data_IF_494278894330
#
_entry.id   IF_494278894330
#
_cell.length_a   1.000
_cell.length_b   1.000
_cell.length_c   1.000
_cell.angle_alpha   90.00
_cell.angle_beta   90.00
_cell.angle_gamma   90.00
#
_symmetry.space_group_name_H-M   'P 1'
#
loop_
_entity.id
_entity.type
_entity.pdbx_description
1 polymer ?
#
# COMPACT_ATOMS: atom_id res chain seq x y z
N UNK A 1 30.85 0.07 -1.58
CA UNK A 1 30.35 0.85 -2.47
C UNK A 1 28.43 1.07 -2.09
N UNK A 2 27.96 2.14 -2.13
CA UNK A 2 26.76 2.04 -1.68
C UNK A 2 25.67 2.35 -2.94
N UNK A 3 24.82 1.56 -3.15
CA UNK A 3 24.28 2.01 -4.38
C UNK A 3 22.54 1.64 -3.93
N UNK A 4 21.81 2.55 -4.28
CA UNK A 4 20.32 2.95 -4.47
C UNK A 4 19.77 2.03 -5.38
N UNK A 5 18.70 1.41 -4.61
CA UNK A 5 17.94 0.64 -5.29
C UNK A 5 16.35 1.10 -5.54
N UNK A 6 15.87 1.74 -4.71
CA UNK A 6 14.67 2.07 -4.37
C UNK A 6 14.43 3.42 -3.96
N UNK A 7 12.98 3.97 -3.97
CA UNK A 7 12.75 5.55 -2.90
C UNK A 7 11.77 5.66 -2.71
N UNK A 8 11.10 6.30 -1.53
CA UNK A 8 9.97 6.67 -0.86
C UNK A 8 9.06 7.68 -1.65
N UNK A 9 9.53 8.14 -2.76
CA UNK A 9 9.20 9.31 -3.58
C UNK A 9 7.87 8.37 -3.79
N UNK A 10 6.83 9.98 -3.86
CA UNK A 10 6.12 8.98 -4.91
C UNK A 10 5.91 9.05 -6.22
N UNK A 11 5.72 8.07 -6.44
CA UNK A 11 5.00 7.69 -7.85
C UNK A 11 4.10 7.60 -7.96
N UNK A 12 3.65 8.58 -8.86
CA UNK A 12 2.65 9.23 -9.70
C UNK A 12 2.26 8.51 -10.87
N UNK A 13 3.21 8.15 -11.81
CA UNK A 13 3.53 7.96 -13.17
C UNK A 13 4.15 6.88 -13.42
N UNK A 14 3.36 5.43 -13.85
CA UNK A 14 4.58 4.56 -13.77
C UNK A 14 5.74 4.79 -14.79
N UNK A 15 7.30 4.48 -14.48
CA UNK A 15 8.06 4.66 -15.07
C UNK A 15 8.51 3.76 -16.25
N UNK A 16 7.66 4.11 -17.42
CA UNK A 16 7.85 3.78 -18.61
C UNK A 16 9.21 4.01 -19.60
N UNK A 17 9.39 5.52 -19.31
CA UNK A 17 10.50 6.29 -19.94
C UNK A 17 12.40 5.67 -19.14
N UNK A 18 12.18 5.87 -17.98
CA UNK A 18 13.25 4.76 -17.28
C UNK A 18 13.52 3.67 -17.56
N UNK A 19 12.66 2.99 -17.69
CA UNK A 19 12.51 1.27 -18.07
C UNK A 19 13.15 1.62 -19.51
N UNK A 20 12.16 2.69 -20.53
CA UNK A 20 12.91 2.56 -21.69
C UNK A 20 13.98 2.90 -22.12
N UNK A 21 14.86 4.02 -21.69
CA UNK A 21 15.95 4.97 -21.65
C UNK A 21 17.12 3.60 -20.63
N UNK A 22 16.69 2.74 -19.94
CA UNK A 22 17.89 1.79 -19.15
C UNK A 22 17.43 0.20 -20.42
N UNK A 23 16.75 -0.19 -21.12
CA UNK A 23 16.51 -1.14 -22.42
C UNK A 23 17.72 -0.31 -23.61
N UNK A 24 17.26 0.52 -23.80
CA UNK A 24 18.02 1.82 -24.78
C UNK A 24 19.44 1.39 -24.56
N UNK A 25 20.08 1.25 -23.59
CA UNK A 25 21.36 1.64 -23.34
C UNK A 25 21.55 0.33 -23.04
N UNK A 26 21.34 -0.55 -22.66
CA UNK A 26 21.63 -2.28 -22.57
C UNK A 26 21.88 -3.02 -23.94
N UNK A 27 20.33 -2.29 -25.04
CA UNK A 27 20.71 -2.63 -26.12
C UNK A 27 21.89 -1.71 -27.05
N UNK A 28 21.81 -0.61 -27.02
CA UNK A 28 23.04 0.16 -27.36
C UNK A 28 24.72 -0.77 -27.00
N UNK A 29 24.60 -1.00 -25.58
CA UNK A 29 25.81 -1.41 -25.44
C UNK A 29 26.21 -3.14 -26.22
N UNK A 30 25.36 -3.63 -26.15
CA UNK A 30 25.15 -5.33 -26.50
C UNK A 30 25.42 -4.97 -28.11
N UNK A 31 24.52 -4.00 -28.85
CA UNK A 31 24.94 -3.89 -30.53
C UNK A 31 26.13 -3.51 -30.54
N UNK A 32 26.66 -2.20 -29.96
CA UNK A 32 27.82 -1.90 -30.88
C UNK A 32 29.05 -1.28 -29.87
N UNK A 33 28.94 -2.26 -28.37
CA UNK A 33 30.41 -1.93 -27.44
C UNK A 33 30.81 -3.19 -27.48
N UNK A 34 29.83 -4.19 -27.70
CA UNK A 34 30.60 -6.28 -27.34
C UNK A 34 31.81 -6.16 -28.49
N UNK A 35 32.07 -5.72 -29.11
CA UNK A 35 33.66 -5.50 -29.98
C UNK A 35 34.54 -4.49 -29.96
N UNK A 36 34.12 -3.51 -29.25
CA UNK A 36 34.95 -2.28 -29.69
C UNK A 36 36.65 -2.86 -29.15
N UNK A 37 37.73 -3.33 -29.79
CA UNK A 37 38.90 -3.54 -29.29
C UNK A 37 40.07 -3.12 -30.03
N UNK A 38 39.93 -2.10 -31.32
CA UNK A 38 40.43 -1.47 -31.77
C UNK A 38 40.64 0.18 -31.59
N UNK A 39 41.28 0.73 -31.28
CA UNK A 39 41.07 2.13 -30.69
C UNK A 39 41.40 3.31 -31.87
N UNK A 40 40.08 2.82 -32.63
CA UNK A 40 39.72 3.88 -33.42
C UNK A 40 38.61 3.98 -33.14
N UNK A 41 38.16 5.45 -33.06
CA UNK A 41 36.65 5.92 -32.18
C UNK A 41 35.54 5.42 -33.14
N UNK A 42 34.64 4.96 -32.09
CA UNK A 42 33.57 4.28 -32.45
C UNK A 42 32.45 5.79 -32.85
N UNK A 43 32.21 5.67 -34.26
CA UNK A 43 31.45 6.90 -34.76
C UNK A 43 30.06 7.41 -33.75
N UNK A 44 29.77 6.35 -32.63
CA UNK A 44 29.13 6.98 -31.99
C UNK A 44 29.08 7.57 -30.52
N UNK A 45 30.44 7.38 -30.34
CA UNK A 45 31.61 8.29 -29.36
C UNK A 45 31.08 9.48 -29.53
N UNK A 46 31.19 10.29 -28.30
CA UNK A 46 32.17 12.05 -28.55
C UNK A 46 33.23 11.89 -28.96
N UNK A 47 33.91 12.10 -29.88
CA UNK A 47 34.81 12.46 -30.36
C UNK A 47 34.99 14.26 -30.47
N UNK A 48 36.72 14.30 -29.60
CA UNK A 48 36.80 15.95 -29.54
C UNK A 48 37.67 16.20 -30.89
N UNK A 49 38.24 15.84 -32.16
CA UNK A 49 39.43 16.33 -32.91
C UNK A 49 37.92 16.59 -33.77
N UNK A 50 36.46 16.73 -33.83
CA UNK A 50 35.33 16.98 -34.30
C UNK A 50 34.39 17.58 -33.69
N UNK A 51 33.47 18.14 -34.69
CA UNK A 51 32.15 19.01 -33.98
C UNK A 51 31.04 18.06 -35.14
N UNK A 52 30.15 16.99 -34.57
CA UNK A 52 29.68 16.13 -34.80
C UNK A 52 27.96 16.14 -34.15
N UNK A 53 27.46 16.49 -34.44
CA UNK A 53 25.81 16.55 -33.47
C UNK A 53 25.29 15.65 -33.22
N UNK A 54 25.25 14.05 -34.16
CA UNK A 54 25.08 12.98 -34.04
C UNK A 54 25.41 12.93 -32.83
N UNK A 55 26.55 12.40 -33.05
CA UNK A 55 27.73 12.25 -31.83
C UNK A 55 27.17 13.19 -29.86
N UNK A 56 26.75 13.80 -30.00
CA UNK A 56 25.66 14.44 -28.81
C UNK A 56 24.64 13.59 -28.27
N UNK A 57 23.80 13.02 -29.28
CA UNK A 57 22.88 12.08 -28.89
C UNK A 57 23.05 10.84 -28.53
N UNK A 58 23.98 10.13 -29.45
CA UNK A 58 24.61 8.52 -29.46
C UNK A 58 25.38 8.19 -28.09
N UNK A 59 26.31 9.37 -27.78
CA UNK A 59 27.71 8.87 -26.43
C UNK A 59 26.65 8.70 -25.67
N UNK A 60 25.56 9.05 -25.47
CA UNK A 60 24.72 9.25 -23.60
C UNK A 60 24.94 7.67 -23.89
N UNK A 61 24.41 7.18 -25.04
CA UNK A 61 24.00 5.40 -24.70
C UNK A 61 25.10 4.53 -25.00
N UNK A 62 26.41 4.91 -24.98
CA UNK A 62 27.68 4.29 -25.36
C UNK A 62 28.15 4.25 -23.75
N UNK A 63 28.82 2.69 -23.84
CA UNK A 63 29.10 2.65 -22.11
C UNK A 63 30.40 2.11 -22.76
N UNK A 64 31.55 2.02 -21.86
CA UNK A 64 33.04 1.78 -21.63
C UNK A 64 33.01 0.41 -21.60
N UNK A 65 32.65 -0.30 -20.68
CA UNK A 65 32.47 -1.53 -19.97
C UNK A 65 31.39 -1.91 -19.50
N UNK A 66 31.21 -3.05 -19.04
CA UNK A 66 29.56 -3.68 -18.33
C UNK A 66 29.83 -3.34 -16.79
N UNK A 67 30.90 -3.05 -16.11
CA UNK A 67 30.70 -2.26 -14.80
C UNK A 67 30.27 -0.82 -14.96
N UNK A 68 30.23 0.08 -16.07
CA UNK A 68 30.22 1.41 -16.56
C UNK A 68 28.64 1.55 -16.12
N UNK A 69 28.13 0.42 -17.44
CA UNK A 69 26.77 0.11 -17.89
C UNK A 69 25.83 0.09 -16.59
N UNK A 70 26.24 -0.94 -15.90
CA UNK A 70 25.58 -1.28 -14.44
C UNK A 70 25.62 -0.22 -13.55
N UNK A 71 26.28 0.57 -13.37
CA UNK A 71 26.66 1.64 -12.51
C UNK A 71 25.60 2.76 -12.55
N UNK A 72 25.70 3.03 -14.06
CA UNK A 72 24.90 4.02 -14.98
C UNK A 72 23.09 3.33 -14.83
N UNK A 73 22.61 2.62 -14.82
CA UNK A 73 21.54 2.24 -15.09
C UNK A 73 20.78 1.90 -13.28
N UNK A 74 21.87 1.66 -12.23
CA UNK A 74 21.28 1.63 -11.20
C UNK A 74 20.75 3.33 -10.74
N UNK A 75 21.79 3.58 -10.68
CA UNK A 75 21.66 5.41 -10.63
C UNK A 75 20.22 5.94 -11.51
N UNK A 76 20.54 5.51 -12.85
CA UNK A 76 19.51 6.20 -13.37
C UNK A 76 17.90 5.30 -13.04
N UNK A 77 17.60 4.23 -12.47
CA UNK A 77 16.73 3.81 -12.07
C UNK A 77 16.14 4.58 -10.94
N UNK A 78 17.46 4.69 -9.75
CA UNK A 78 17.14 5.50 -8.68
C UNK A 78 16.33 6.64 -8.87
N UNK A 79 16.97 7.69 -9.75
CA UNK A 79 16.70 9.24 -10.06
C UNK A 79 15.55 9.32 -11.12
N UNK A 80 15.76 8.67 -11.95
CA UNK A 80 14.33 8.46 -13.00
C UNK A 80 13.21 7.92 -12.43
N UNK A 81 13.43 7.29 -11.48
CA UNK A 81 11.55 6.67 -10.88
C UNK A 81 11.15 8.16 -10.40
N UNK A 82 12.12 8.79 -9.00
CA UNK A 82 11.74 10.40 -8.55
C UNK A 82 11.19 11.51 -9.85
N UNK A 83 11.82 11.49 -10.40
CA UNK A 83 11.70 12.45 -11.72
C UNK A 83 10.85 12.33 -12.36
N UNK A 84 10.65 11.05 -13.49
CA UNK A 84 9.40 10.27 -13.85
C UNK A 84 8.34 10.29 -13.40
N UNK A 85 8.68 10.05 -11.90
CA UNK A 85 7.25 9.83 -10.95
C UNK A 85 6.41 10.90 -11.15
N UNK A 86 7.60 11.97 -11.32
CA UNK A 86 6.70 13.80 -10.62
C UNK A 86 6.31 14.49 -12.11
N UNK A 87 6.70 14.15 -13.19
CA UNK A 87 6.29 14.61 -14.61
C UNK A 87 5.91 13.72 -15.63
N UNK A 88 6.10 12.64 -15.75
CA UNK A 88 5.48 11.38 -16.57
C UNK A 88 6.42 11.16 -18.35
N UNK A 89 6.20 10.05 -18.21
CA UNK A 89 6.94 9.72 -19.46
C UNK A 89 7.77 10.45 -20.46
N UNK A 90 7.22 11.50 -20.72
CA UNK A 90 7.41 12.22 -22.07
C UNK A 90 8.17 13.38 -21.65
N UNK A 91 7.90 14.15 -20.20
CA UNK A 91 8.18 15.19 -19.82
C UNK A 91 9.87 14.72 -19.26
N UNK A 92 9.94 13.37 -18.58
CA UNK A 92 11.48 12.97 -18.08
C UNK A 92 12.36 12.21 -19.27
N UNK A 93 11.90 11.80 -20.27
CA UNK A 93 12.31 11.87 -21.45
C UNK A 93 13.06 12.93 -22.09
N UNK A 94 12.43 14.14 -22.42
CA UNK A 94 12.76 15.58 -22.64
C UNK A 94 14.07 15.83 -21.83
N UNK A 95 13.81 15.94 -20.37
CA UNK A 95 14.58 16.28 -19.77
C UNK A 95 15.67 15.43 -19.57
N UNK A 96 15.96 14.01 -19.88
CA UNK A 96 17.20 13.43 -20.34
C UNK A 96 17.93 13.22 -21.16
N UNK A 97 16.71 13.56 -22.63
CA UNK A 97 17.51 13.71 -23.53
C UNK A 97 18.09 15.36 -23.61
N UNK A 98 17.42 16.52 -23.14
CA UNK A 98 17.84 17.13 -23.28
C UNK A 98 19.03 17.93 -22.27
N UNK A 99 19.15 17.40 -21.01
CA UNK A 99 20.51 17.30 -20.35
C UNK A 99 21.66 16.71 -21.37
N UNK A 100 21.64 15.51 -21.34
CA UNK A 100 22.58 14.60 -22.15
C UNK A 100 23.35 15.48 -23.76
N UNK A 101 21.85 15.82 -24.28
CA UNK A 101 22.92 16.36 -25.49
C UNK A 101 23.50 18.16 -25.20
N UNK A 102 22.53 18.76 -24.50
CA UNK A 102 23.56 20.05 -24.09
C UNK A 102 24.60 19.84 -22.98
N UNK A 103 24.51 18.97 -22.83
CA UNK A 103 25.59 18.66 -21.83
C UNK A 103 27.25 18.22 -22.76
N UNK A 104 26.91 17.27 -23.60
CA UNK A 104 27.61 16.12 -24.63
C UNK A 104 28.27 17.74 -25.59
N UNK A 105 27.19 18.08 -25.73
CA UNK A 105 27.22 19.36 -27.08
C UNK A 105 28.59 20.73 -26.44
N UNK A 106 27.82 20.97 -25.66
CA UNK A 106 28.93 21.98 -24.12
C UNK A 106 30.65 20.99 -24.44
N UNK A 107 30.38 20.06 -24.23
CA UNK A 107 31.62 19.49 -23.92
C UNK A 107 32.44 19.08 -24.96
N UNK A 108 32.00 18.65 -25.81
CA UNK A 108 32.24 18.43 -26.86
C UNK A 108 33.05 20.26 -27.84
N UNK A 109 32.20 20.97 -27.70
CA UNK A 109 32.45 22.39 -28.53
C UNK A 109 33.35 22.49 -28.06
N UNK A 110 33.73 22.30 -26.14
CA UNK A 110 35.14 23.19 -25.23
C UNK A 110 36.50 22.02 -25.68
N UNK A 111 35.95 21.03 -25.86
CA UNK A 111 37.25 20.10 -25.99
C UNK A 111 37.96 20.40 -27.18
N UNK A 112 37.45 20.38 -28.49
CA UNK A 112 37.71 20.92 -30.20
C UNK A 112 38.65 22.12 -29.90
N UNK A 113 37.23 23.63 -29.22
CA UNK A 113 38.28 24.58 -29.40
C UNK A 113 39.50 24.84 -28.61
N UNK A 114 39.62 23.67 -27.33
CA UNK A 114 41.06 23.51 -26.67
C UNK A 114 42.00 22.50 -27.46
N UNK A 115 41.87 22.04 -28.79
CA UNK A 115 42.27 20.93 -29.52
C UNK A 115 42.86 20.12 -28.82
N UNK A 116 41.86 19.33 -27.56
CA UNK A 116 41.99 18.06 -27.33
C UNK A 116 41.81 16.93 -28.32
N UNK A 117 42.43 15.88 -27.74
CA UNK A 117 42.12 14.83 -28.41
C UNK A 117 41.86 13.68 -27.37
N UNK A 118 40.91 13.02 -28.62
CA UNK A 118 40.32 11.25 -27.83
C UNK A 118 39.36 11.96 -27.88
N UNK A 119 38.01 11.47 -26.20
CA UNK A 119 36.55 11.60 -26.68
C UNK A 119 36.29 10.81 -25.46
N UNK A 120 34.63 10.81 -25.24
CA UNK A 120 33.81 10.62 -24.00
C UNK A 120 32.45 9.77 -24.26
N UNK A 121 31.51 9.21 -23.38
CA UNK A 121 30.83 8.21 -23.42
C UNK A 121 30.14 8.31 -22.21
N UNK A 122 28.77 7.96 -22.10
CA UNK A 122 28.02 7.32 -21.10
C UNK A 122 27.07 8.25 -20.34
N UNK A 123 26.10 7.75 -20.14
CA UNK A 123 24.68 8.31 -19.34
C UNK A 123 24.93 8.98 -18.43
N UNK A 124 26.09 9.03 -17.58
CA UNK A 124 26.49 9.79 -16.57
C UNK A 124 26.26 10.97 -15.92
N UNK A 125 26.96 12.12 -17.20
CA UNK A 125 26.27 13.23 -17.10
C UNK A 125 24.76 13.64 -16.95
N UNK A 126 23.87 13.03 -18.11
CA UNK A 126 22.20 13.27 -17.74
C UNK A 126 22.06 12.78 -16.25
N UNK A 127 22.21 11.46 -16.21
CA UNK A 127 22.44 11.16 -14.44
C UNK A 127 22.46 12.24 -13.43
N UNK A 128 23.35 12.77 -13.66
CA UNK A 128 24.16 13.50 -12.53
C UNK A 128 23.01 15.15 -12.69
N UNK A 129 22.57 15.41 -13.92
CA UNK A 129 21.76 16.19 -13.79
C UNK A 129 20.41 15.93 -13.61
N UNK A 130 19.58 14.78 -13.46
CA UNK A 130 18.65 14.33 -12.77
C UNK A 130 18.49 14.20 -11.06
N UNK A 131 20.22 13.57 -10.69
CA UNK A 131 20.32 14.17 -9.10
C UNK A 131 20.24 15.44 -8.85
N UNK A 132 20.73 16.20 -10.05
CA UNK A 132 20.63 17.91 -9.67
C UNK A 132 19.16 18.30 -9.68
N UNK A 133 17.99 18.12 -9.92
CA UNK A 133 16.51 18.43 -10.05
C UNK A 133 16.12 17.01 -8.81
N UNK A 134 16.62 16.12 -8.78
CA UNK A 134 15.95 15.18 -7.74
C UNK A 134 16.26 15.94 -6.40
N UNK A 135 17.39 16.56 -6.35
CA UNK A 135 17.72 17.60 -4.79
C UNK A 135 16.93 18.54 -4.60
N UNK A 136 16.61 19.17 -5.54
CA UNK A 136 15.59 20.30 -5.48
C UNK A 136 14.21 19.55 -5.64
N UNK A 137 13.26 18.93 -6.02
CA UNK A 137 11.93 18.36 -5.97
C UNK A 137 11.79 17.65 -4.97
N UNK A 138 12.93 16.56 -4.13
CA UNK A 138 12.46 15.21 -3.34
C UNK A 138 13.38 15.89 -2.23
N UNK A 139 13.94 16.69 -1.84
CA UNK A 139 15.45 16.69 -0.97
C UNK A 139 15.31 15.53 0.01
N UNK A 140 13.95 15.86 1.07
CA UNK A 140 13.62 14.26 2.16
C UNK A 140 13.48 13.59 1.84
N UNK A 141 13.08 12.96 0.85
CA UNK A 141 12.69 11.65 0.08
C UNK A 141 13.89 10.97 0.28
N UNK A 142 13.25 9.11 0.91
CA UNK A 142 14.95 8.76 0.76
C UNK A 142 14.97 7.60 -0.28
N UNK A 143 16.68 7.37 -0.31
CA UNK A 143 16.94 6.57 -1.30
C UNK A 143 16.73 5.49 -0.52
N UNK A 144 16.41 4.27 -0.88
CA UNK A 144 17.11 2.50 0.04
C UNK A 144 18.38 2.18 -1.00
N UNK A 145 19.15 2.16 0.20
CA UNK A 145 20.54 2.04 -0.59
C UNK A 145 20.59 0.83 -0.08
N UNK A 146 21.82 0.25 -0.68
CA UNK A 146 22.60 -1.18 -0.45
C UNK A 146 24.07 -0.78 0.05
N UNK A 147 24.46 -1.03 1.17
CA UNK A 147 26.40 -1.07 0.70
C UNK A 147 27.03 -2.44 1.20
N UNK A 148 27.55 -2.58 0.57
CA UNK A 148 28.65 -3.48 0.55
C UNK A 148 30.20 -3.24 0.96
N UNK A 149 30.64 -3.80 1.56
CA UNK A 149 32.07 -3.50 2.24
C UNK A 149 33.20 -5.08 2.19
N UNK A 150 33.13 -5.82 1.49
CA UNK A 150 33.62 -6.74 1.33
C UNK A 150 32.37 -7.73 1.13
N UNK A 151 32.72 -9.25 1.13
CA UNK A 151 32.21 -9.97 1.47
C UNK A 151 31.27 -9.97 2.81
N UNK A 152 31.64 -9.79 3.85
CA UNK A 152 31.07 -10.14 5.10
C UNK A 152 30.19 -8.77 5.69
N UNK A 153 30.67 -7.86 4.98
CA UNK A 153 29.42 -6.49 5.67
C UNK A 153 29.00 -5.75 4.80
N UNK A 154 27.93 -6.13 4.86
CA UNK A 154 26.64 -5.91 3.77
C UNK A 154 25.32 -5.52 4.72
N UNK A 155 24.30 -4.18 4.20
CA UNK A 155 23.05 -4.28 4.65
C UNK A 155 22.55 -3.01 3.72
N UNK A 156 21.70 -2.28 5.04
CA UNK A 156 20.46 -1.98 4.03
C UNK A 156 20.55 -0.55 5.09
N UNK A 157 20.39 0.40 4.53
CA UNK A 157 19.92 1.88 4.82
C UNK A 157 19.09 2.54 4.01
N UNK A 158 18.55 3.78 4.61
CA UNK A 158 17.65 4.58 3.99
C UNK A 158 18.32 5.92 4.11
N UNK A 159 18.49 6.53 3.19
CA UNK A 159 19.31 7.98 3.38
C UNK A 159 18.34 9.04 2.69
N UNK A 160 18.70 9.89 2.71
CA UNK A 160 17.33 11.63 1.96
C UNK A 160 17.84 11.78 1.01
N UNK A 161 17.55 11.72 -0.30
CA UNK A 161 18.33 12.35 -1.76
C UNK A 161 19.36 13.79 -1.29
N UNK A 162 18.68 14.93 -0.44
CA UNK A 162 19.78 15.99 -0.37
C UNK A 162 21.27 15.93 -0.06
N UNK A 163 21.16 14.52 1.14
CA UNK A 163 22.37 13.93 1.62
C UNK A 163 23.12 13.21 0.80
N UNK A 164 22.13 12.12 0.27
CA UNK A 164 23.34 11.30 -0.84
C UNK A 164 23.65 12.04 -1.86
N UNK A 165 22.78 13.24 -2.48
CA UNK A 165 23.31 13.90 -3.51
C UNK A 165 24.64 14.97 -3.03
N UNK A 166 24.12 15.49 -1.74
CA UNK A 166 25.78 16.22 -1.15
C UNK A 166 26.69 15.50 -1.16
N UNK A 167 26.72 14.06 -0.64
CA UNK A 167 27.82 13.24 -0.36
C UNK A 167 28.71 12.80 -2.09
N UNK A 168 27.56 13.37 -2.98
CA UNK A 168 28.53 12.55 -4.15
C UNK A 168 28.99 13.54 -4.95
N UNK A 169 28.37 14.48 -4.89
CA UNK A 169 28.65 16.31 -5.29
C UNK A 169 30.17 16.34 -4.48
N UNK A 170 30.28 16.60 -3.22
CA UNK A 170 31.30 16.58 -2.31
C UNK A 170 32.65 15.67 -2.86
N UNK A 171 31.88 14.36 -2.88
CA UNK A 171 33.12 13.42 -4.02
C UNK A 171 33.52 13.38 -4.98
N UNK A 172 32.68 14.47 -6.24
CA UNK A 172 33.28 14.67 -7.45
C UNK A 172 34.08 15.49 -7.46
N UNK A 173 33.65 16.54 -6.49
CA UNK A 173 34.66 18.21 -7.00
C UNK A 173 35.94 17.19 -5.77
N UNK A 174 35.86 16.73 -4.99
CA UNK A 174 37.50 15.82 -4.56
C UNK A 174 38.36 14.72 -5.33
N UNK A 175 37.33 13.99 -6.29
CA UNK A 175 38.04 13.56 -7.41
C UNK A 175 38.33 14.38 -8.41
N UNK A 176 37.29 15.55 -8.91
CA UNK A 176 37.85 16.66 -9.62
C UNK A 176 39.26 17.57 -9.09
N UNK A 177 39.40 17.49 -8.11
CA UNK A 177 40.58 18.72 -7.76
C UNK A 177 41.91 17.84 -7.72
N UNK A 178 41.60 16.06 -7.50
CA UNK A 178 42.56 15.19 -7.44
C UNK A 178 43.11 14.93 -9.08
N UNK A 179 42.13 14.99 -9.65
CA UNK A 179 42.66 14.91 -11.49
C UNK A 179 42.79 16.92 -11.68
N UNK A 180 43.43 17.59 -10.92
CA UNK A 180 43.98 19.10 -11.02
C UNK A 180 43.21 19.55 -11.89
N UNK A 181 41.97 19.73 -12.20
CA UNK A 181 40.57 20.56 -12.75
C UNK A 181 40.93 19.88 -14.25
N UNK A 182 41.38 18.64 -14.54
CA UNK A 182 41.26 18.11 -15.80
C UNK A 182 39.71 17.89 -16.07
N UNK A 183 39.65 17.47 -17.55
CA UNK A 183 38.26 17.41 -17.99
C UNK A 183 38.29 16.11 -18.16
N UNK A 184 37.92 15.26 -16.49
CA UNK A 184 38.02 13.87 -16.05
C UNK A 184 36.42 13.35 -16.04
N UNK A 185 36.00 11.97 -16.03
CA UNK A 185 34.97 11.99 -16.09
C UNK A 185 34.33 13.05 -14.74
N UNK A 186 34.90 13.36 -13.59
CA UNK A 186 34.08 13.97 -12.67
C UNK A 186 34.10 15.59 -12.66
N UNK A 187 34.28 16.17 -14.02
CA UNK A 187 34.22 17.26 -14.56
C UNK A 187 32.95 17.11 -15.56
N UNK A 188 32.76 16.04 -16.02
CA UNK A 188 31.46 15.92 -16.69
C UNK A 188 30.48 15.68 -16.03
N UNK A 189 30.52 14.90 -14.91
CA UNK A 189 29.06 14.43 -13.66
C UNK A 189 28.88 15.99 -13.28
N UNK A 190 30.13 16.77 -12.76
CA UNK A 190 29.37 18.54 -12.69
C UNK A 190 29.24 18.69 -13.00
N UNK A 191 29.25 18.85 -14.49
CA UNK A 191 28.95 20.07 -15.91
C UNK A 191 27.21 19.15 -16.18
N UNK A 192 26.66 18.18 -16.03
CA UNK A 192 25.41 17.58 -15.85
C UNK A 192 24.66 17.94 -14.69
N UNK A 193 25.05 17.87 -13.70
CA UNK A 193 24.81 18.39 -12.45
C UNK A 193 24.26 19.65 -12.91
N UNK A 194 25.14 20.49 -13.44
CA UNK A 194 25.05 22.37 -13.49
C UNK A 194 23.98 22.59 -14.47
N UNK A 195 23.98 21.61 -15.15
CA UNK A 195 22.86 21.19 -16.31
C UNK A 195 21.45 21.52 -15.98
N UNK A 196 21.47 20.29 -14.92
CA UNK A 196 19.94 19.86 -14.42
C UNK A 196 19.44 20.84 -13.30
N UNK A 197 20.38 21.57 -12.46
CA UNK A 197 19.70 22.51 -11.34
C UNK A 197 18.74 23.44 -12.30
N UNK A 198 19.25 24.27 -13.23
CA UNK A 198 18.56 25.54 -13.99
C UNK A 198 16.72 24.78 -14.55
N UNK A 199 16.90 23.70 -14.97
CA UNK A 199 16.28 22.84 -15.29
C UNK A 199 15.28 21.99 -14.41
N UNK A 200 15.26 22.36 -13.37
CA UNK A 200 14.58 21.45 -12.07
C UNK A 200 13.83 22.82 -11.48
N UNK A 201 14.82 24.06 -11.61
CA UNK A 201 14.19 25.26 -10.80
C UNK A 201 13.25 26.04 -11.41
N UNK A 202 13.48 26.24 -12.90
CA UNK A 202 12.57 26.43 -14.14
C UNK A 202 11.38 25.50 -13.77
N UNK A 203 11.26 24.58 -13.72
CA UNK A 203 10.02 23.71 -13.51
C UNK A 203 9.37 23.91 -12.12
N UNK A 204 9.97 24.00 -11.31
CA UNK A 204 9.18 24.94 -9.94
C UNK A 204 8.72 26.28 -10.06
N UNK A 205 9.61 27.19 -10.74
CA UNK A 205 9.02 28.33 -10.42
C UNK A 205 7.88 29.03 -11.59
N UNK A 206 7.68 27.87 -12.82
CA UNK A 206 6.60 28.11 -13.60
C UNK A 206 5.36 26.99 -13.13
N UNK A 207 5.57 26.09 -12.13
CA UNK A 207 4.64 25.26 -11.63
C UNK A 207 3.96 23.96 -13.07
N UNK A 208 5.25 24.17 -13.51
CA UNK A 208 5.06 22.66 -14.29
C UNK A 208 5.38 21.17 -13.68
N UNK A 209 6.03 21.58 -12.99
CA UNK A 209 5.52 20.20 -11.66
C UNK A 209 5.15 20.23 -10.32
N UNK A 210 4.72 19.42 -9.69
CA UNK A 210 3.83 19.57 -8.72
C UNK A 210 5.03 18.74 -7.64
N UNK A 211 4.91 19.15 -6.69
CA UNK A 211 5.95 19.08 -5.30
C UNK A 211 5.39 18.85 -4.00
N UNK A 212 3.95 18.91 -4.23
CA UNK A 212 3.04 19.41 -3.17
C UNK A 212 3.56 19.62 -1.78
N UNK A 213 4.99 20.48 -2.02
CA UNK A 213 5.39 21.29 -0.77
C UNK A 213 7.04 20.55 -0.52
N UNK A 214 7.16 19.30 -0.64
CA UNK A 214 7.93 18.67 -0.83
C UNK A 214 9.63 19.10 -1.47
N UNK A 215 9.25 20.11 -2.30
CA UNK A 215 10.40 20.77 -2.77
C UNK A 215 11.32 21.30 -1.54
N UNK A 216 12.76 21.27 -2.21
CA UNK A 216 13.52 22.49 -1.40
C UNK A 216 13.56 23.44 -0.91
N UNK A 217 12.55 24.04 -1.58
CA UNK A 217 12.17 26.13 -1.13
C UNK A 217 11.01 25.74 0.08
N UNK A 218 10.26 24.87 -0.67
CA UNK A 218 9.08 24.80 0.82
C UNK A 218 9.41 23.91 1.93
N UNK A 219 10.14 23.45 1.78
CA UNK A 219 10.46 22.27 3.14
C UNK A 219 11.89 22.87 3.74
N UNK A 220 12.54 23.55 3.38
CA UNK A 220 14.08 24.72 3.92
C UNK A 220 13.55 25.74 4.48
N UNK A 221 13.05 26.46 3.64
CA UNK A 221 12.66 28.16 3.32
C UNK A 221 11.00 28.92 3.84
N UNK A 222 9.87 27.69 3.51
CA UNK A 222 8.94 27.94 3.47
C UNK A 222 7.91 26.96 4.62
N UNK A 223 6.37 27.39 4.22
CA UNK A 223 6.09 26.38 5.53
C UNK A 223 5.78 24.91 5.83
N UNK A 224 6.54 24.40 4.64
CA UNK A 224 6.70 22.91 4.80
C UNK A 224 5.82 22.47 3.51
N UNK A 225 5.79 21.05 3.73
CA UNK A 225 4.32 20.03 3.10
C UNK A 225 3.01 20.79 3.10
N UNK A 226 2.65 20.71 2.31
CA UNK A 226 1.27 21.29 2.50
C UNK A 226 0.53 19.83 2.13
N UNK A 227 0.14 19.74 3.49
CA UNK A 227 -0.68 18.39 3.74
C UNK A 227 -1.68 18.27 2.27
N UNK A 228 -0.82 17.12 1.55
CA UNK A 228 -1.31 17.06 0.40
C UNK A 228 -2.97 16.76 0.03
N UNK A 229 -3.36 17.39 -0.97
CA UNK A 229 -4.81 17.17 -1.66
C UNK A 229 -5.12 15.72 -2.02
N UNK A 230 -4.28 14.96 -2.15
CA UNK A 230 -4.06 13.29 -2.59
C UNK A 230 -4.26 12.53 -1.34
N UNK A 231 -3.97 12.67 -0.17
CA UNK A 231 -3.97 12.09 1.10
C UNK A 231 -5.30 12.33 1.75
N UNK A 232 -5.70 13.45 1.39
CA UNK A 232 -6.96 13.88 2.08
C UNK A 232 -8.21 13.77 0.94
N UNK A 233 -8.08 13.36 -0.21
CA UNK A 233 -8.79 12.72 -1.28
C UNK A 233 -9.03 11.34 -1.23
N UNK A 234 -8.32 10.34 -0.92
CA UNK A 234 -7.56 9.25 -0.84
C UNK A 234 -8.37 9.36 0.95
N UNK A 235 -7.91 9.98 1.92
CA UNK A 235 -8.93 8.73 3.19
C UNK A 235 -10.28 9.92 2.52
N UNK A 236 -11.02 10.75 1.88
CA UNK A 236 -12.55 10.90 1.56
C UNK A 236 -12.97 9.90 0.77
N UNK A 237 -12.23 9.41 -0.51
CA UNK A 237 -12.57 8.27 -1.25
C UNK A 237 -13.08 6.99 -0.36
N UNK A 238 -11.99 6.54 0.62
CA UNK A 238 -11.81 5.48 1.47
C UNK A 238 -13.21 5.73 2.56
N UNK A 239 -13.43 7.02 2.88
CA UNK A 239 -14.37 7.26 3.83
C UNK A 239 -15.67 7.31 2.91
N UNK A 240 -16.03 7.42 2.25
CA UNK A 240 -17.01 7.49 0.93
C UNK A 240 -17.45 6.46 0.81
N UNK A 241 -16.52 5.64 0.35
CA UNK A 241 -16.52 4.15 0.08
C UNK A 241 -17.38 3.01 1.11
N UNK A 242 -16.27 3.03 2.58
CA UNK A 242 -17.10 2.57 3.43
C UNK A 242 -18.66 3.14 3.93
N UNK A 243 -18.87 4.55 3.55
CA UNK A 243 -20.22 5.46 4.15
C UNK A 243 -20.86 4.33 3.02
N UNK A 244 -20.79 4.41 1.57
CA UNK A 244 -21.89 3.61 0.72
C UNK A 244 -21.73 1.60 0.61
N UNK A 245 -21.02 0.81 1.08
CA UNK A 245 -21.08 -0.37 2.00
C UNK A 245 -22.06 -0.36 2.74
N UNK A 246 -21.96 0.46 3.84
CA UNK A 246 -22.60 0.56 4.93
C UNK A 246 -24.07 0.79 5.07
N UNK A 247 -24.71 2.06 3.79
CA UNK A 247 -25.66 2.19 3.06
C UNK A 247 -26.11 1.17 2.77
N UNK A 248 -25.56 0.38 1.73
CA UNK A 248 -25.94 -1.01 0.80
C UNK A 248 -26.49 -1.80 2.06
N UNK A 249 -25.57 -2.55 2.67
CA UNK A 249 -25.69 -3.35 3.60
C UNK A 249 -27.11 -3.27 4.55
N UNK A 250 -27.51 -1.79 5.03
CA UNK A 250 -28.52 -1.71 5.78
C UNK A 250 -29.49 -1.39 4.79
N UNK A 251 -29.54 -1.07 3.85
CA UNK A 251 -30.96 -1.41 2.95
C UNK A 251 -30.94 -3.09 2.76
N UNK A 252 -29.98 -3.14 2.15
CA UNK A 252 -30.65 -4.99 2.03
C UNK A 252 -30.91 -5.33 3.06
N UNK A 253 -30.33 -5.35 4.14
CA UNK A 253 -31.08 -5.75 5.58
C UNK A 253 -32.48 -5.84 5.80
N UNK A 254 -32.60 -3.98 5.35
CA UNK A 254 -34.77 -3.61 5.56
C UNK A 254 -35.11 -4.37 4.58
N UNK A 255 -34.74 -4.69 3.50
CA UNK A 255 -35.40 -5.80 2.60
C UNK A 255 -35.58 -7.20 3.04
N UNK A 256 -34.65 -7.82 3.65
CA UNK A 256 -34.83 -9.14 4.32
C UNK A 256 -35.69 -9.00 5.34
N UNK A 257 -35.68 -8.39 5.97
CA UNK A 257 -36.54 -8.35 7.79
C UNK A 257 -37.87 -7.94 6.90
N UNK A 258 -38.27 -6.65 6.03
CA UNK A 258 -39.20 -6.68 5.46
C UNK A 258 -40.09 -7.89 4.87
N UNK A 259 -39.14 -8.88 4.38
CA UNK A 259 -39.78 -10.28 3.63
C UNK A 259 -39.73 -11.41 4.56
N UNK A 260 -39.40 -11.25 5.90
CA UNK A 260 -39.55 -11.91 7.17
C UNK A 260 -40.74 -11.77 7.42
N UNK A 261 -41.10 -10.18 8.11
CA UNK A 261 -42.38 -9.72 8.52
C UNK A 261 -43.26 -10.34 7.55
N UNK A 262 -43.54 -9.66 6.43
CA UNK A 262 -44.18 -10.56 5.32
C UNK A 262 -44.71 -11.85 5.59
N UNK A 263 -43.60 -12.80 5.68
CA UNK A 263 -44.34 -14.29 5.75
C UNK A 263 -44.37 -14.49 7.04
N UNK A 264 -44.04 -13.81 8.18
CA UNK A 264 -44.80 -13.49 9.68
C UNK A 264 -46.25 -13.58 9.42
N UNK A 265 -47.13 -12.12 8.51
CA UNK A 265 -47.74 -11.53 8.71
C UNK A 265 -49.12 -12.32 8.02
N UNK A 266 -48.24 -13.19 6.68
CA UNK A 266 -48.88 -14.16 6.02
C UNK A 266 -49.35 -15.38 6.79
N UNK A 267 -48.87 -15.87 7.88
CA UNK A 267 -48.76 -17.11 9.20
C UNK A 267 -48.40 -18.41 8.25
N UNK A 268 -47.23 -17.65 7.62
CA UNK A 268 -46.83 -19.14 6.59
C UNK A 268 -45.04 -19.47 7.12
N UNK A 269 -45.79 -20.38 8.39
CA UNK A 269 -44.15 -20.90 9.27
C UNK A 269 -43.58 -21.17 8.92
N UNK A 270 -43.46 -22.16 7.72
CA UNK A 270 -42.14 -23.13 6.55
C UNK A 270 -41.39 -21.55 6.05
N UNK A 271 -42.05 -21.17 5.73
CA UNK A 271 -41.31 -20.02 4.49
C UNK A 271 -40.79 -18.85 5.48
N UNK A 272 -41.08 -18.50 6.47
CA UNK A 272 -40.47 -17.65 7.41
C UNK A 272 -39.22 -18.39 8.37
N UNK A 273 -39.42 -19.56 8.37
CA UNK A 273 -38.51 -20.06 9.38
C UNK A 273 -37.34 -20.28 7.94
N UNK A 274 -37.57 -20.55 7.08
CA UNK A 274 -36.38 -20.91 5.29
C UNK A 274 -35.84 -19.25 5.46
N UNK A 275 -36.77 -18.37 5.36
CA UNK A 275 -36.06 -17.18 5.48
C UNK A 275 -34.99 -16.63 6.29
N UNK A 276 -35.60 -16.83 7.73
CA UNK A 276 -34.73 -16.93 8.91
C UNK A 276 -33.58 -17.35 9.10
N UNK A 277 -33.85 -18.82 8.47
CA UNK A 277 -32.32 -19.63 8.36
C UNK A 277 -31.66 -19.03 7.17
N UNK A 278 -31.59 -18.68 5.86
CA UNK A 278 -30.83 -17.87 5.26
C UNK A 278 -30.08 -17.09 5.29
N UNK A 279 -30.81 -15.95 6.04
CA UNK A 279 -30.53 -14.90 6.65
C UNK A 279 -29.70 -14.81 7.99
N UNK A 280 -29.79 -15.68 8.82
CA UNK A 280 -28.93 -16.37 9.91
C UNK A 280 -27.66 -15.45 10.44
N UNK A 281 -26.64 -15.40 9.55
CA UNK A 281 -25.61 -14.67 10.32
C UNK A 281 -25.56 -13.06 9.47
N UNK A 282 -26.32 -12.93 8.69
CA UNK A 282 -26.12 -11.87 8.44
C UNK A 282 -27.61 -10.78 9.34
N UNK A 283 -27.97 -11.53 9.73
CA UNK A 283 -28.99 -11.29 10.86
C UNK A 283 -28.31 -11.06 11.95
N UNK A 284 -26.75 -11.74 12.46
CA UNK A 284 -26.78 -11.82 13.33
C UNK A 284 -26.85 -12.33 14.33
N UNK A 285 -27.42 -13.74 14.28
CA UNK A 285 -28.30 -14.68 14.88
C UNK A 285 -29.56 -13.81 16.02
N UNK A 286 -30.09 -13.10 14.76
CA UNK A 286 -31.17 -11.95 15.61
C UNK A 286 -31.05 -11.16 16.15
N UNK A 287 -29.43 -10.42 16.31
CA UNK A 287 -29.30 -9.35 16.81
C UNK A 287 -29.61 -8.25 15.92
N UNK A 288 -30.00 -7.99 15.03
CA UNK A 288 -30.13 -7.06 14.26
C UNK A 288 -31.76 -7.30 13.48
N UNK A 289 -32.40 -7.94 14.52
CA UNK A 289 -33.69 -8.27 14.62
C UNK A 289 -34.78 -7.26 15.39
N UNK A 290 -35.98 -6.65 14.93
CA UNK A 290 -37.01 -5.95 15.84
C UNK A 290 -37.62 -7.06 17.05
N UNK A 291 -37.71 -6.04 17.80
CA UNK A 291 -37.82 -7.09 19.37
C UNK A 291 -39.28 -7.99 19.25
N UNK A 292 -40.03 -7.84 18.31
CA UNK A 292 -41.58 -8.11 18.29
C UNK A 292 -41.24 -9.26 17.28
N UNK A 293 -40.28 -9.43 15.92
CA UNK A 293 -39.88 -9.97 15.20
C UNK A 293 -39.35 -11.34 16.13
N UNK A 294 -38.12 -10.77 16.44
CA UNK A 294 -37.40 -11.94 17.65
C UNK A 294 -38.29 -12.86 18.32
N UNK A 295 -39.16 -12.39 18.90
CA UNK A 295 -40.00 -13.08 19.85
C UNK A 295 -40.85 -13.84 18.79
N UNK A 296 -41.32 -13.35 17.84
CA UNK A 296 -42.51 -14.01 16.53
C UNK A 296 -41.64 -15.26 16.15
N UNK A 297 -40.18 -15.22 15.70
CA UNK A 297 -39.67 -16.35 15.16
C UNK A 297 -39.23 -16.80 16.43
N UNK A 298 -38.57 -17.22 17.30
CA UNK A 298 -38.33 -17.49 18.53
C UNK A 298 -39.70 -18.65 18.96
N UNK A 299 -41.05 -18.19 18.91
CA UNK A 299 -41.97 -18.98 18.87
C UNK A 299 -42.33 -19.78 17.79
N UNK A 300 -42.34 -19.34 16.71
CA UNK A 300 -42.14 -20.31 15.59
C UNK A 300 -41.68 -21.12 15.91
N UNK A 301 -40.12 -20.84 15.91
CA UNK A 301 -39.39 -22.03 15.81
C UNK A 301 -39.71 -23.16 17.24
N UNK A 302 -40.55 -22.94 17.96
CA UNK A 302 -40.50 -23.74 19.39
C UNK A 302 -42.26 -24.42 18.52
N UNK A 303 -42.89 -23.80 17.87
CA UNK A 303 -44.40 -24.25 17.58
C UNK A 303 -43.87 -25.48 16.71
N UNK A 304 -43.08 -25.50 15.79
CA UNK A 304 -42.40 -26.03 14.53
C UNK A 304 -41.42 -27.27 15.28
N UNK A 305 -41.39 -27.65 16.82
CA UNK A 305 -40.44 -28.44 17.66
C UNK A 305 -39.01 -28.28 16.72
N UNK A 306 -38.89 -27.14 16.41
CA UNK A 306 -37.30 -27.18 15.82
C UNK A 306 -36.10 -26.35 16.83
N UNK A 307 -36.21 -27.31 17.83
CA UNK A 307 -35.58 -26.36 19.02
C UNK A 307 -33.92 -26.05 19.49
N UNK A 308 -33.47 -26.74 18.34
CA UNK A 308 -31.59 -26.13 18.19
C UNK A 308 -32.00 -25.29 17.69
N UNK A 309 -32.13 -24.90 16.51
CA UNK A 309 -32.12 -23.62 15.87
C UNK A 309 -32.86 -22.61 16.36
N UNK A 310 -34.08 -22.76 17.70
CA UNK A 310 -34.60 -21.62 18.44
C UNK A 310 -33.46 -21.23 19.63
N UNK A 311 -32.40 -21.92 19.87
CA UNK A 311 -31.59 -21.42 20.65
C UNK A 311 -30.81 -19.52 20.66
N UNK A 312 -30.29 -19.30 19.79
CA UNK A 312 -29.50 -18.33 19.50
C UNK A 312 -30.82 -17.14 19.30
N UNK A 313 -32.19 -17.44 19.15
CA UNK A 313 -32.57 -16.25 19.43
C UNK A 313 -33.27 -16.17 20.89
N UNK A 314 -33.58 -17.26 21.59
CA UNK A 314 -33.93 -17.55 22.70
C UNK A 314 -32.84 -16.55 23.96
N UNK A 315 -31.76 -16.89 23.37
CA UNK A 315 -30.41 -16.09 24.27
C UNK A 315 -30.51 -14.77 23.90
N UNK A 316 -30.47 -14.36 21.91
CA UNK A 316 -30.95 -13.25 21.95
C UNK A 316 -32.32 -12.43 22.98
N UNK A 317 -33.14 -12.70 23.52
CA UNK A 317 -33.95 -12.63 23.86
C UNK A 317 -33.68 -12.07 25.89
N UNK A 318 -32.78 -12.98 25.97
CA UNK A 318 -32.61 -13.15 27.35
C UNK A 318 -31.76 -11.72 27.27
N UNK A 319 -30.99 -11.83 26.41
CA UNK A 319 -29.81 -10.45 26.58
C UNK A 319 -30.60 -9.35 26.15
N UNK A 320 -31.80 -8.77 25.62
CA UNK A 320 -32.49 -7.76 25.18
C UNK A 320 -33.47 -6.94 26.66
N UNK A 321 -33.58 -8.57 26.85
CA UNK A 321 -35.17 -7.61 27.78
C UNK A 321 -34.46 -8.35 29.78
N UNK A 322 -35.02 -7.80 30.33
CA UNK A 322 -34.88 -7.46 31.84
C UNK A 322 -35.25 -8.80 32.03
N UNK A 323 -34.74 -9.37 33.09
CA UNK A 323 -34.82 -10.92 33.86
C UNK A 323 -36.45 -11.56 34.09
N UNK A 324 -36.93 -9.92 34.66
CA UNK A 324 -38.79 -10.24 35.22
C UNK A 324 -39.40 -10.28 34.10
N UNK A 325 -38.95 -10.20 32.76
CA UNK A 325 -40.52 -10.50 31.51
C UNK A 325 -39.43 -11.85 31.09
N UNK A 326 -38.13 -12.18 31.37
CA UNK A 326 -37.89 -13.43 30.47
C UNK A 326 -37.60 -14.70 31.18
N UNK A 327 -38.59 -14.77 32.29
CA UNK A 327 -38.64 -15.91 33.34
C UNK A 327 -39.20 -17.46 32.48
N UNK A 328 -40.37 -16.80 31.92
CA UNK A 328 -40.78 -18.29 31.08
C UNK A 328 -39.44 -18.95 29.91
N UNK A 329 -38.91 -17.88 29.49
CA UNK A 329 -37.70 -17.87 28.34
C UNK A 329 -37.16 -18.57 28.71
N UNK A 330 -36.23 -18.40 30.20
CA UNK A 330 -35.13 -18.65 30.53
C UNK A 330 -35.41 -20.20 31.14
N UNK A 331 -36.63 -20.54 32.03
CA UNK A 331 -36.87 -21.96 31.82
C UNK A 331 -36.96 -22.58 30.92
N UNK A 332 -37.56 -22.39 29.63
CA UNK A 332 -38.15 -22.56 28.12
C UNK A 332 -36.53 -23.31 27.90
N UNK A 333 -35.42 -22.48 27.70
CA UNK A 333 -34.06 -22.54 27.14
C UNK A 333 -33.70 -23.49 27.86
N UNK A 334 -33.39 -23.52 29.35
CA UNK A 334 -33.15 -24.95 30.11
C UNK A 334 -33.57 -25.72 29.71
N UNK A 335 -35.26 -26.17 29.19
CA UNK A 335 -35.60 -27.32 28.98
C UNK A 335 -35.01 -28.09 27.63
N UNK A 336 -34.66 -27.02 27.13
CA UNK A 336 -34.18 -27.64 25.40
C UNK A 336 -33.00 -27.58 25.55
N UNK A 337 -32.26 -26.93 26.45
CA UNK A 337 -30.74 -27.47 27.11
C UNK A 337 -30.76 -29.09 27.08
N UNK A 338 -31.30 -29.55 28.03
CA UNK A 338 -31.33 -30.92 28.69
C UNK A 338 -32.11 -32.02 27.51
N UNK A 339 -32.67 -31.11 26.86
CA UNK A 339 -34.11 -32.88 25.92
C UNK A 339 -33.03 -32.38 24.23
N UNK A 340 -33.02 -31.27 23.69
CA UNK A 340 -32.30 -31.46 22.50
C UNK A 340 -31.26 -31.25 21.79
N UNK A 341 -30.48 -30.23 22.83
CA UNK A 341 -28.78 -30.56 22.82
C UNK A 341 -27.57 -30.78 23.73
N UNK A 342 -28.11 -31.64 24.56
CA UNK A 342 -27.39 -32.38 26.01
C UNK A 342 -26.75 -31.71 26.58
N UNK A 343 -27.05 -30.49 27.15
CA UNK A 343 -26.16 -29.56 28.05
C UNK A 343 -26.51 -29.35 29.09
N UNK A 344 -26.94 -30.12 29.97
CA UNK A 344 -27.39 -29.86 31.34
C UNK A 344 -26.05 -28.83 32.43
N UNK A 345 -24.94 -28.61 32.42
CA UNK A 345 -24.54 -27.87 32.88
C UNK A 345 -24.96 -26.27 32.57
N UNK A 346 -24.59 -26.43 30.65
CA UNK A 346 -25.71 -24.73 31.01
C UNK A 346 -27.10 -24.74 31.13
N UNK A 347 -27.71 -25.53 31.20
CA UNK A 347 -29.06 -25.26 31.65
C UNK A 347 -29.26 -24.92 33.22
N UNK A 348 -28.29 -25.91 33.95
CA UNK A 348 -28.45 -25.25 35.05
C UNK A 348 -27.75 -23.53 35.43
N UNK A 349 -27.08 -23.58 34.76
CA UNK A 349 -26.20 -22.01 34.92
C UNK A 349 -27.34 -21.00 34.25
N UNK A 350 -28.87 -21.63 33.66
CA UNK A 350 -29.79 -21.16 33.13
C UNK A 350 -30.51 -20.56 34.36
N UNK A 351 -31.00 -21.53 34.95
CA UNK A 351 -31.92 -21.52 35.74
C UNK A 351 -31.33 -20.89 37.20
N UNK A 352 -30.02 -20.65 37.31
CA UNK A 352 -29.28 -20.17 38.65
C UNK A 352 -29.78 -18.41 38.52
N UNK A 353 -29.49 -17.96 37.17
CA UNK A 353 -29.86 -16.70 36.54
C UNK A 353 -31.60 -16.48 36.83
N UNK A 354 -32.30 -17.06 37.47
CA UNK A 354 -33.68 -16.71 37.67
C UNK A 354 -33.89 -16.01 38.67
N UNK A 355 -34.90 -14.53 38.70
CA UNK A 355 -34.98 -14.04 39.73
C UNK A 355 -36.07 -14.04 40.48
N UNK A 356 -35.87 -14.04 42.16
CA UNK A 356 -36.57 -14.81 43.34
C UNK A 356 -37.29 -13.87 43.72
N UNK A 357 -38.81 -14.37 44.07
CA UNK A 357 -39.24 -15.70 44.46
C UNK A 357 -39.56 -16.05 42.46
N UNK A 358 -39.35 -17.33 42.40
CA UNK A 358 -39.66 -18.32 41.57
C UNK A 358 -41.07 -18.48 41.28
N UNK A 359 -42.05 -18.01 40.07
CA UNK A 359 -43.65 -17.90 39.89
C UNK A 359 -43.98 -19.65 40.62
N UNK A 360 -45.21 -19.31 41.13
CA UNK A 360 -45.29 -20.81 42.31
C UNK A 360 -45.82 -22.12 40.44
N UNK A 361 -46.42 -21.48 39.50
CA UNK A 361 -46.69 -22.33 38.28
C UNK A 361 -45.78 -23.00 37.35
N UNK A 362 -44.20 -22.13 37.99
CA UNK A 362 -42.88 -22.61 37.19
C UNK A 362 -42.19 -23.71 38.08
N UNK A 363 -42.54 -23.74 39.20
CA UNK A 363 -41.58 -24.06 40.74
C UNK A 363 -41.34 -25.93 40.48
N UNK A 364 -42.46 -26.08 40.05
CA UNK A 364 -42.43 -27.90 40.31
C UNK A 364 -41.60 -28.67 38.65
N UNK A 365 -41.52 -27.36 37.56
CA UNK A 365 -41.35 -27.33 36.36
C UNK A 365 -39.70 -27.09 36.71
N UNK A 366 -39.32 -26.12 37.22
CA UNK A 366 -37.75 -26.10 37.19
C UNK A 366 -37.02 -27.12 38.32
N UNK A 367 -37.96 -27.60 39.35
CA UNK A 367 -37.71 -28.22 40.10
C UNK A 367 -37.15 -29.95 39.26
N UNK A 368 -37.95 -30.40 38.62
CA UNK A 368 -37.86 -31.22 37.25
C UNK A 368 -36.66 -31.14 36.18
N UNK A 369 -36.97 -30.37 36.00
CA UNK A 369 -35.60 -30.12 34.85
C UNK A 369 -33.94 -29.86 35.56
N UNK A 370 -34.12 -29.50 36.65
CA UNK A 370 -32.26 -29.15 38.02
C UNK A 370 -32.79 -31.01 38.23
N UNK A 371 -33.36 -31.56 38.37
CA UNK A 371 -33.36 -32.99 38.69
C UNK A 371 -32.81 -34.09 37.46
N UNK A 372 -33.15 -33.78 36.29
CA UNK A 372 -33.13 -34.62 35.17
C UNK A 372 -31.12 -33.66 35.08
N UNK A 373 -31.04 -32.71 34.84
CA UNK A 373 -29.70 -32.11 34.56
C UNK A 373 -28.85 -32.47 35.35
N UNK A 374 -29.16 -32.80 36.76
CA UNK A 374 -28.19 -33.76 38.01
C UNK A 374 -27.71 -34.98 37.71
N UNK A 375 -28.96 -35.67 37.03
CA UNK A 375 -28.83 -37.16 36.46
C UNK A 375 -27.62 -37.31 35.28
N UNK A 376 -28.41 -36.15 34.42
CA UNK A 376 -26.93 -36.32 32.82
C UNK A 376 -25.78 -36.05 33.69
N UNK A 377 -25.64 -34.84 34.33
CA UNK A 377 -24.05 -34.31 34.72
C UNK A 377 -23.86 -35.42 35.52
N UNK A 378 -24.27 -36.65 36.40
CA UNK A 378 -23.56 -37.34 37.12
C UNK A 378 -23.72 -38.99 36.44
N UNK A 379 -24.06 -38.83 34.99
CA UNK A 379 -24.09 -39.78 34.28
C UNK A 379 -22.74 -39.12 33.07
N UNK A 380 -22.26 -38.24 33.09
CA UNK A 380 -21.10 -37.69 32.66
C UNK A 380 -20.80 -36.94 31.26
N UNK A 381 -22.16 -36.67 30.92
CA UNK A 381 -22.39 -36.03 30.16
C UNK A 381 -20.84 -34.61 29.72
N UNK A 382 -20.50 -35.17 28.56
CA UNK A 382 -19.21 -34.09 28.14
C UNK A 382 -20.01 -32.81 27.15
N UNK A 383 -19.38 -31.43 28.02
CA UNK A 383 -20.32 -30.37 27.04
C UNK A 383 -19.10 -29.64 26.51
N UNK A 384 -19.32 -29.21 25.38
CA UNK A 384 -18.45 -28.05 24.88
C UNK A 384 -19.09 -26.89 25.28
N UNK A 385 -18.39 -25.85 26.04
CA UNK A 385 -18.56 -25.01 26.70
C UNK A 385 -19.06 -23.54 25.65
N UNK A 386 -20.27 -23.18 25.56
CA UNK A 386 -20.43 -21.99 24.83
C UNK A 386 -20.42 -20.73 25.36
N UNK A 387 -19.95 -19.34 25.31
CA UNK A 387 -20.15 -18.48 26.14
C UNK A 387 -20.78 -17.94 26.80
N UNK A 388 -20.39 -17.10 28.04
CA UNK A 388 -21.51 -16.98 29.13
C UNK A 388 -22.70 -15.97 28.48
N UNK A 389 -23.63 -16.36 28.82
CA UNK A 389 -24.67 -15.58 28.30
C UNK A 389 -25.64 -14.42 29.28
#
# INVERSE_FOLDING_TARGET
MIIPYNTDAPVYYFPFGTIATIATNIAFYFLFCLGIQDGTPHPFILDFETINPLQWLTSIFMHAHLLHLIGNMVFLWSYGLVIEGKVGTLRFLAIYLGIGVSQTAVEQILMFSLGQTGGSLGASAAIFGLLGIAMLWAPKNCLECIYVLGFYFHGTFACPIIIFGAIQVVMEIFLFILAEFSMSSAALHLMGLVAGIPVGLVMLRRNWVDCEGWDLFSTYFGDGPKESASETRRAAKDAAEAKKAKQQNQHHRQQVLETIQSALDQKNAVVALKLVRNAHDELQQGKQMPDKMLVSVATLFQQQKQWNESIPYLIEILRRFPAAQTVTTRVRLAQILIQADERPRQAMSVLDKLPQPIPESLKSKVAQIRKIAETQIAAGAIEIELHDW
#
